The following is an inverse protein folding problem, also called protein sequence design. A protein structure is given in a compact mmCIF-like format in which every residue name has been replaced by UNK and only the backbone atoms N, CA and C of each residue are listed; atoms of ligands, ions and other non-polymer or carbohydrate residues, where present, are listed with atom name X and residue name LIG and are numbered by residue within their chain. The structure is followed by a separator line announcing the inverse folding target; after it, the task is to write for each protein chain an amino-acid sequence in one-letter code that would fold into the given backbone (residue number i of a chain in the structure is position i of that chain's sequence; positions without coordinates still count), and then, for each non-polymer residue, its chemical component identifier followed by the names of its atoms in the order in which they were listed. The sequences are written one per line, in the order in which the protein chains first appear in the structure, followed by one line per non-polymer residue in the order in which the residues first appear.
data_IF_549654631237
#
_entry.id   IF_549654631237
#
_cell.length_a   1.000
_cell.length_b   1.000
_cell.length_c   1.000
_cell.angle_alpha   90.00
_cell.angle_beta   90.00
_cell.angle_gamma   90.00
#
_symmetry.space_group_name_H-M   'P 1'
#
loop_
_entity.id
_entity.type
_entity.pdbx_description
1 polymer ?
#
# COMPACT_ATOMS: atom_id res chain seq x y z
N UNK A 1 2.87 27.84 -13.22
CA UNK A 1 3.51 27.27 -12.15
C UNK A 1 4.76 26.83 -12.95
N UNK A 2 5.69 27.09 -12.08
CA UNK A 2 7.45 26.87 -12.14
C UNK A 2 7.76 25.20 -11.88
N UNK A 3 8.62 25.01 -12.79
CA UNK A 3 9.17 23.58 -12.99
C UNK A 3 9.91 22.88 -11.54
N UNK A 4 10.59 24.04 -11.05
CA UNK A 4 11.39 24.10 -9.45
C UNK A 4 9.90 23.82 -8.68
N UNK A 5 8.89 24.83 -8.55
CA UNK A 5 8.07 24.28 -7.22
C UNK A 5 7.33 23.22 -8.17
N UNK A 6 7.39 22.35 -8.96
CA UNK A 6 6.56 21.35 -9.27
C UNK A 6 7.51 20.29 -9.02
N UNK A 7 9.42 20.10 -9.19
CA UNK A 7 9.75 19.16 -8.73
C UNK A 7 9.60 19.08 -7.31
N UNK A 8 10.15 20.11 -6.42
CA UNK A 8 10.14 20.38 -4.68
C UNK A 8 8.71 20.01 -4.28
N UNK A 9 7.63 19.95 -4.91
CA UNK A 9 6.52 19.87 -4.28
C UNK A 9 6.43 18.18 -4.01
N UNK A 10 6.91 17.65 -5.46
CA UNK A 10 6.43 16.40 -5.71
C UNK A 10 7.32 15.21 -4.23
N UNK A 11 8.76 15.79 -4.65
CA UNK A 11 9.89 15.31 -3.53
C UNK A 11 9.47 15.58 -1.67
N UNK A 12 8.30 17.01 -1.61
CA UNK A 12 8.05 16.91 -0.05
C UNK A 12 7.07 15.95 0.30
N UNK A 13 6.26 15.66 -0.83
CA UNK A 13 5.27 15.36 -0.73
C UNK A 13 5.44 13.13 -0.17
N UNK A 14 6.73 13.02 -1.26
CA UNK A 14 7.21 11.73 -0.96
C UNK A 14 8.00 11.58 0.18
N UNK A 15 8.45 12.48 0.58
CA UNK A 15 10.07 12.97 1.24
C UNK A 15 11.10 12.70 1.02
N UNK A 16 11.12 12.56 -0.37
CA UNK A 16 12.55 12.21 -0.61
C UNK A 16 13.56 12.70 -0.95
N UNK A 17 14.61 12.73 -1.41
CA UNK A 17 16.13 13.88 -1.99
C UNK A 17 15.54 13.59 -3.39
N UNK A 18 16.72 14.66 -3.91
CA UNK A 18 16.77 14.93 -5.33
C UNK A 18 17.43 14.00 -6.05
N UNK A 19 18.44 13.52 -5.30
CA UNK A 19 19.16 11.84 -5.53
C UNK A 19 17.82 10.75 -6.28
N UNK A 20 17.27 10.71 -5.09
CA UNK A 20 16.13 9.31 -5.65
C UNK A 20 14.53 9.62 -6.02
N UNK A 21 14.78 11.02 -6.50
CA UNK A 21 13.59 11.26 -7.33
C UNK A 21 14.46 11.50 -8.83
N UNK A 22 15.23 11.80 -9.07
CA UNK A 22 16.34 11.64 -10.69
C UNK A 22 16.54 10.00 -10.84
N UNK A 23 16.55 9.19 -9.91
CA UNK A 23 16.53 7.93 -10.18
C UNK A 23 15.31 6.97 -10.66
N UNK A 24 13.99 7.44 -9.65
CA UNK A 24 12.84 6.99 -10.16
C UNK A 24 12.68 7.56 -11.06
N UNK A 25 12.53 8.96 -11.51
CA UNK A 25 12.29 9.59 -13.22
C UNK A 25 13.71 8.81 -14.26
N UNK A 26 14.56 8.01 -14.02
CA UNK A 26 15.49 7.97 -14.62
C UNK A 26 15.96 8.92 -15.75
N UNK A 27 15.79 10.15 -14.84
CA UNK A 27 16.76 11.26 -14.89
C UNK A 27 18.18 11.58 -14.08
N UNK A 28 19.05 12.06 -14.30
CA UNK A 28 20.11 12.79 -13.85
C UNK A 28 20.37 13.46 -12.66
N UNK A 29 20.88 12.91 -11.34
CA UNK A 29 20.91 14.24 -10.26
C UNK A 29 20.92 15.52 -10.72
N UNK A 30 22.00 15.95 -11.20
CA UNK A 30 22.34 16.93 -11.46
C UNK A 30 20.85 18.09 -12.54
N UNK A 31 20.61 17.11 -13.30
CA UNK A 31 19.56 17.85 -13.98
C UNK A 31 18.08 18.42 -13.45
N UNK A 32 17.98 17.31 -12.26
CA UNK A 32 17.25 17.78 -11.05
C UNK A 32 17.55 18.73 -10.02
N UNK A 33 18.55 18.92 -9.59
CA UNK A 33 18.84 20.40 -9.10
C UNK A 33 18.89 21.60 -9.98
N UNK A 34 19.87 21.62 -11.20
CA UNK A 34 19.41 22.83 -11.73
C UNK A 34 17.91 22.88 -12.28
N UNK A 35 16.68 22.21 -12.71
CA UNK A 35 15.77 22.46 -12.29
C UNK A 35 15.33 23.24 -11.08
N UNK A 36 15.33 22.57 -9.87
CA UNK A 36 14.97 23.45 -8.84
C UNK A 36 15.81 24.90 -8.13
N UNK A 37 16.75 24.93 -8.55
CA UNK A 37 17.62 25.86 -8.40
C UNK A 37 17.25 26.91 -9.73
N UNK A 38 16.37 26.32 -10.81
CA UNK A 38 15.97 27.48 -12.06
C UNK A 38 17.04 28.04 -12.73
N UNK A 39 18.10 27.06 -12.48
CA UNK A 39 19.40 27.18 -13.71
C UNK A 39 19.19 26.41 -15.12
N UNK A 40 17.57 25.48 -15.42
CA UNK A 40 17.69 24.70 -16.09
C UNK A 40 15.98 24.85 -16.23
N UNK A 41 15.51 24.92 -17.46
CA UNK A 41 13.95 24.64 -17.85
C UNK A 41 13.87 23.59 -18.47
N UNK A 42 12.73 22.49 -18.05
CA UNK A 42 13.50 21.33 -18.28
C UNK A 42 12.41 21.48 -19.88
N UNK A 43 12.56 20.76 -20.58
CA UNK A 43 11.58 20.56 -21.68
C UNK A 43 10.36 19.81 -20.90
N UNK A 44 9.51 19.82 -21.83
CA UNK A 44 8.12 19.20 -21.78
C UNK A 44 8.21 18.04 -21.76
N UNK A 45 9.18 17.50 -22.35
CA UNK A 45 9.09 15.68 -22.25
C UNK A 45 9.73 15.54 -20.97
N UNK A 46 10.69 15.95 -20.91
CA UNK A 46 11.45 15.90 -19.44
C UNK A 46 10.50 16.19 -18.06
N UNK A 47 9.55 17.14 -18.24
CA UNK A 47 8.87 17.20 -17.13
C UNK A 47 7.60 16.68 -17.31
N UNK A 48 6.94 16.08 -18.58
CA UNK A 48 6.59 14.55 -18.46
C UNK A 48 6.43 13.66 -17.83
N UNK A 49 7.76 12.89 -18.08
CA UNK A 49 8.34 11.86 -17.57
C UNK A 49 8.66 12.35 -16.25
N UNK A 50 8.96 13.14 -15.38
CA UNK A 50 9.53 13.27 -13.96
C UNK A 50 7.80 13.05 -13.22
N UNK A 51 6.72 13.79 -14.24
CA UNK A 51 4.96 13.80 -13.85
C UNK A 51 4.89 11.86 -13.32
N UNK A 52 4.77 11.54 -15.04
CA UNK A 52 4.22 10.73 -14.71
C UNK A 52 4.95 9.03 -14.02
N UNK A 53 6.51 9.21 -13.95
CA UNK A 53 7.29 8.33 -13.35
C UNK A 53 7.23 8.71 -11.68
N UNK A 54 6.89 9.47 -10.98
CA UNK A 54 6.69 9.82 -9.90
C UNK A 54 4.73 9.79 -9.62
N UNK A 55 4.06 9.23 -10.37
CA UNK A 55 2.78 9.27 -10.26
C UNK A 55 1.58 10.98 -9.86
N UNK A 56 2.68 11.66 -10.40
CA UNK A 56 1.89 13.04 -10.13
C UNK A 56 1.32 13.33 -11.87
N UNK A 57 0.30 14.42 -11.52
CA UNK A 57 -0.10 15.23 -12.71
C UNK A 57 -0.35 16.64 -12.37
N UNK A 58 -0.25 17.61 -13.47
CA UNK A 58 -0.87 19.25 -12.82
C UNK A 58 -2.37 19.02 -12.70
N UNK A 59 -2.87 19.90 -11.95
CA UNK A 59 -4.31 19.89 -11.72
C UNK A 59 -4.17 21.77 -11.50
N UNK A 60 -4.45 22.55 -12.67
CA UNK A 60 -4.90 24.22 -12.40
C UNK A 60 -3.59 24.43 -11.72
N UNK A 61 -3.17 25.21 -10.89
CA UNK A 61 -2.16 25.38 -10.29
C UNK A 61 -1.38 24.90 -9.85
N UNK A 62 -1.89 23.53 -9.28
CA UNK A 62 -1.47 22.28 -8.27
C UNK A 62 -0.73 21.18 -9.09
N UNK A 63 -0.08 20.82 -8.24
CA UNK A 63 0.31 19.22 -8.65
C UNK A 63 -0.43 18.12 -7.21
N UNK A 64 -1.28 17.24 -8.33
CA UNK A 64 -1.58 16.40 -7.44
C UNK A 64 -1.09 14.81 -7.52
N UNK A 65 -1.51 13.56 -6.84
CA UNK A 65 -1.14 12.23 -7.08
C UNK A 65 -2.47 12.04 -8.04
N UNK A 66 -1.92 11.02 -8.94
CA UNK A 66 -2.99 10.82 -10.26
C UNK A 66 -4.03 10.29 -9.43
N UNK A 67 -4.12 9.70 -8.25
CA UNK A 67 -5.07 8.16 -7.58
C UNK A 67 -4.85 7.03 -8.13
N UNK A 68 -3.93 6.83 -8.88
CA UNK A 68 -3.48 5.34 -9.28
C UNK A 68 -3.61 4.23 -8.28
N UNK A 69 -4.79 3.39 -8.24
CA UNK A 69 -4.68 2.62 -7.29
C UNK A 69 -4.21 1.52 -7.22
N UNK A 70 -3.35 1.43 -8.48
CA UNK A 70 -2.26 0.22 -9.32
C UNK A 70 -0.71 0.51 -8.52
N UNK A 71 -0.45 1.18 -8.14
CA UNK A 71 0.08 1.82 -7.27
C UNK A 71 0.79 1.02 -5.83
N UNK A 72 -0.48 0.83 -5.20
CA UNK A 72 -1.11 0.19 -4.05
C UNK A 72 -1.05 -1.17 -4.04
N UNK A 73 -1.58 -1.62 -5.16
CA UNK A 73 -1.47 -3.13 -5.59
C UNK A 73 -0.06 -3.88 -5.91
N UNK A 74 0.96 -2.78 -6.31
CA UNK A 74 1.72 -3.39 -6.59
C UNK A 74 2.97 -3.08 -5.33
N UNK A 75 2.27 -2.46 -4.80
CA UNK A 75 2.74 -2.18 -3.29
C UNK A 75 2.88 -3.59 -2.38
N UNK A 76 1.40 -3.95 -2.57
CA UNK A 76 0.58 -5.20 -1.91
C UNK A 76 1.64 -6.41 -2.22
N UNK A 77 1.74 -6.36 -3.17
CA UNK A 77 2.60 -7.58 -3.73
C UNK A 77 4.21 -7.94 -3.50
N UNK A 78 5.21 -6.64 -3.44
CA UNK A 78 5.92 -6.83 -2.94
C UNK A 78 5.94 -7.13 -1.26
N UNK A 79 5.06 -6.17 -0.49
CA UNK A 79 5.23 -6.64 0.85
C UNK A 79 4.75 -7.81 1.18
N UNK A 80 3.88 -8.70 0.52
CA UNK A 80 3.44 -9.77 0.64
C UNK A 80 4.44 -10.78 0.46
N UNK A 81 5.26 -10.59 -0.56
CA UNK A 81 6.48 -11.87 -1.01
C UNK A 81 7.19 -11.22 0.27
N UNK A 82 7.96 -10.51 0.68
CA UNK A 82 8.80 -9.77 1.24
C UNK A 82 8.53 -10.46 2.75
N UNK A 83 7.29 -10.28 3.34
CA UNK A 83 6.87 -10.47 4.83
C UNK A 83 6.84 -12.32 5.39
N UNK A 84 6.06 -12.93 3.63
CA UNK A 84 6.43 -14.39 3.51
C UNK A 84 7.42 -14.67 3.93
N UNK A 85 8.84 -14.27 3.41
CA UNK A 85 10.22 -14.87 3.45
C UNK A 85 10.25 -14.53 4.89
N UNK A 86 10.22 -13.53 5.34
CA UNK A 86 10.60 -13.11 6.98
C UNK A 86 9.72 -14.05 7.91
N UNK A 87 8.81 -14.59 7.55
CA UNK A 87 7.99 -14.85 8.59
C UNK A 87 8.29 -16.57 8.38
N UNK A 88 8.95 -16.82 7.22
CA UNK A 88 8.90 -18.22 7.10
C UNK A 88 10.58 -18.93 7.56
N UNK A 89 11.68 -17.71 7.59
CA UNK A 89 12.77 -17.45 8.06
C UNK A 89 12.59 -17.54 9.50
N UNK A 90 11.50 -16.94 10.24
CA UNK A 90 11.68 -16.75 11.45
C UNK A 90 10.94 -18.34 12.40
N UNK A 91 10.19 -19.04 11.15
CA UNK A 91 9.89 -20.37 11.96
C UNK A 91 11.03 -21.34 11.45
N UNK A 92 11.76 -21.16 10.79
CA UNK A 92 13.13 -22.34 10.70
C UNK A 92 14.50 -22.04 11.80
N UNK A 93 13.84 -23.08 12.63
CA UNK A 93 15.02 -22.72 13.85
C UNK A 93 16.67 -23.42 13.52
N UNK A 94 16.65 -23.88 12.08
CA UNK A 94 17.78 -24.08 11.29
C UNK A 94 17.81 -23.86 9.78
N UNK A 95 19.33 -22.98 9.75
CA UNK A 95 19.31 -22.84 8.37
C UNK A 95 20.13 -23.58 7.83
N UNK A 96 18.91 -24.26 7.13
CA UNK A 96 19.18 -25.00 5.94
C UNK A 96 20.53 -24.40 4.98
N UNK A 97 21.35 -25.20 4.45
CA UNK A 97 21.98 -24.91 4.24
C UNK A 97 22.37 -25.27 2.52
N UNK A 98 20.87 -25.78 2.34
CA UNK A 98 21.08 -25.92 0.42
C UNK A 98 19.62 -25.25 0.53
N UNK A 99 19.15 -24.72 1.66
CA UNK A 99 18.29 -23.45 0.71
C UNK A 99 19.12 -22.39 0.03
N UNK A 100 18.53 -22.17 -1.14
CA UNK A 100 18.82 -21.41 -2.35
C UNK A 100 19.39 -19.89 -1.81
N UNK A 101 20.81 -19.74 -2.20
CA UNK A 101 21.25 -18.58 -2.10
C UNK A 101 20.38 -17.65 -2.75
N UNK A 102 19.82 -17.02 -1.94
CA UNK A 102 18.85 -15.83 -2.01
C UNK A 102 18.22 -16.03 -3.32
N UNK A 103 16.89 -16.79 -2.92
CA UNK A 103 15.94 -16.93 -3.93
C UNK A 103 15.40 -15.10 -4.07
N UNK A 104 15.88 -14.88 -6.06
CA UNK A 104 15.08 -13.80 -5.92
C UNK A 104 13.61 -13.25 -5.58
N UNK A 105 13.34 -13.22 -4.15
CA UNK A 105 12.24 -13.06 -3.57
C UNK A 105 11.02 -12.73 -4.81
N UNK A 106 11.78 -11.30 -5.59
CA UNK A 106 11.07 -10.91 -6.70
C UNK A 106 10.92 -10.91 -7.90
N UNK A 107 11.86 -11.78 -8.36
CA UNK A 107 12.07 -12.62 -9.80
C UNK A 107 10.71 -13.42 -9.89
N UNK A 108 9.83 -13.21 -9.35
CA UNK A 108 8.30 -14.46 -9.15
C UNK A 108 7.71 -13.04 -9.13
N UNK A 109 7.73 -12.03 -8.66
CA UNK A 109 6.62 -11.20 -9.15
C UNK A 109 6.02 -11.23 -10.73
N UNK A 110 5.27 -11.50 -10.77
CA UNK A 110 4.37 -11.79 -11.70
C UNK A 110 2.82 -10.75 -11.64
N UNK A 111 2.36 -10.02 -12.72
CA UNK A 111 1.24 -9.24 -13.04
C UNK A 111 0.88 -8.57 -14.36
N UNK A 112 -0.14 -7.77 -14.24
CA UNK A 112 -0.66 -6.85 -15.37
C UNK A 112 0.50 -5.56 -15.65
N UNK A 113 0.80 -5.11 -17.01
CA UNK A 113 1.91 -3.95 -17.26
C UNK A 113 1.72 -2.93 -16.42
N UNK A 114 0.78 -2.38 -15.26
CA UNK A 114 0.13 -1.09 -15.02
C UNK A 114 1.38 -1.84 -14.00
N UNK A 115 1.63 -2.55 -13.00
CA UNK A 115 2.29 -3.09 -11.49
C UNK A 115 3.27 -3.51 -12.21
N UNK A 116 4.35 -4.03 -13.20
CA UNK A 116 5.34 -4.39 -13.56
C UNK A 116 6.06 -2.21 -14.24
N UNK A 117 5.19 -1.91 -14.62
CA UNK A 117 5.75 -0.11 -15.10
C UNK A 117 5.75 0.38 -13.25
N UNK A 118 5.49 -0.15 -12.17
CA UNK A 118 5.73 0.77 -10.57
C UNK A 118 6.90 -0.24 -10.32
N UNK A 119 6.87 -1.69 -10.48
CA UNK A 119 8.22 -1.99 -10.18
C UNK A 119 9.29 -1.73 -10.80
N UNK A 120 9.21 -1.39 -11.70
CA UNK A 120 10.36 -0.90 -13.01
C UNK A 120 10.83 0.48 -12.19
N UNK A 121 9.84 1.45 -11.93
CA UNK A 121 10.23 2.91 -11.05
C UNK A 121 10.55 2.38 -10.13
N UNK A 122 10.49 1.93 -8.97
CA UNK A 122 11.35 1.32 -7.69
C UNK A 122 12.47 0.44 -7.84
N UNK A 123 12.66 -0.05 -9.10
CA UNK A 123 13.83 -0.44 -9.10
C UNK A 123 14.92 0.52 -9.43
N UNK A 124 14.34 1.00 -10.63
CA UNK A 124 15.60 2.00 -10.64
C UNK A 124 15.83 3.15 -9.72
N UNK A 125 14.76 3.20 -8.47
CA UNK A 125 15.08 4.22 -7.31
C UNK A 125 16.05 3.51 -6.53
N UNK A 126 16.26 2.14 -6.52
CA UNK A 126 16.87 1.08 -5.89
C UNK A 126 15.91 1.58 -4.04
N UNK A 127 14.87 1.03 -4.56
CA UNK A 127 14.03 1.17 -3.34
C UNK A 127 12.98 -0.74 -3.91
N UNK A 128 12.88 -0.55 -4.45
CA UNK A 128 13.16 -2.09 -4.64
C UNK A 128 14.28 -3.09 -5.73
N UNK A 129 14.51 -4.49 -4.51
CA UNK A 129 16.42 -4.90 -5.20
C UNK A 129 15.78 -6.54 -5.01
N UNK A 130 16.47 -7.28 -5.37
CA UNK A 130 16.31 -8.38 -5.64
C UNK A 130 17.04 -9.12 -4.20
N UNK A 131 17.81 -8.22 -3.38
CA UNK A 131 18.32 -8.50 -1.88
C UNK A 131 17.27 -7.92 -0.54
N UNK A 132 16.73 -9.29 0.24
CA UNK A 132 15.68 -8.21 0.90
C UNK A 132 16.40 -7.06 1.81
N UNK A 133 17.16 -7.39 2.31
CA UNK A 133 18.14 -6.13 3.17
C UNK A 133 18.68 -5.12 2.58
N UNK A 134 18.68 -4.57 1.07
CA UNK A 134 18.37 -3.43 0.99
C UNK A 134 17.56 -2.66 0.71
N UNK A 135 16.88 -3.53 0.54
CA UNK A 135 15.24 -2.86 0.05
C UNK A 135 14.49 -1.81 0.74
N UNK A 136 14.21 -0.20 -0.22
CA UNK A 136 13.38 0.80 0.51
C UNK A 136 12.48 0.26 1.10
N UNK A 137 11.87 -0.37 1.37
CA UNK A 137 10.05 -0.85 1.49
C UNK A 137 9.48 0.56 2.39
N UNK A 138 10.12 1.13 3.42
CA UNK A 138 9.81 2.44 3.56
C UNK A 138 9.14 3.03 2.67
N UNK A 139 10.12 3.83 2.00
CA UNK A 139 9.83 4.44 0.42
C UNK A 139 8.83 3.86 -0.17
N UNK A 140 9.25 2.69 -0.92
CA UNK A 140 8.07 2.17 -1.83
C UNK A 140 6.77 2.09 -1.14
N UNK A 141 5.98 1.88 0.06
CA UNK A 141 5.22 1.87 0.42
C UNK A 141 4.91 3.54 0.46
N UNK A 142 5.12 4.27 1.37
CA UNK A 142 4.92 5.31 1.53
C UNK A 142 4.74 6.39 -0.25
N UNK A 143 5.42 5.87 -1.28
CA UNK A 143 4.91 6.29 -2.20
C UNK A 143 4.12 5.86 -3.02
N UNK A 144 3.77 4.15 -2.92
CA UNK A 144 2.42 3.85 -3.27
C UNK A 144 1.19 4.54 -2.59
N UNK A 145 1.16 4.61 -1.68
CA UNK A 145 0.19 4.92 -0.58
C UNK A 145 -0.12 6.70 -0.91
N UNK A 146 0.80 7.63 -1.10
CA UNK A 146 0.63 8.84 -1.55
C UNK A 146 -0.21 8.80 -3.17
N UNK A 147 0.65 7.74 -3.84
CA UNK A 147 0.03 8.02 -5.33
C UNK A 147 -1.47 7.30 -5.06
N UNK A 148 -2.16 6.30 -4.80
CA UNK A 148 -3.04 5.77 -4.58
C UNK A 148 -4.06 5.96 -4.06
N UNK A 149 -4.23 7.17 -3.05
CA UNK A 149 -5.12 7.47 -1.97
C UNK A 149 -6.17 8.30 -2.73
N UNK A 150 -6.17 8.85 -3.65
CA UNK A 150 -7.16 9.26 -4.61
C UNK A 150 -8.20 8.80 -4.71
N UNK A 151 -7.42 7.59 -5.50
CA UNK A 151 -8.39 6.49 -6.20
C UNK A 151 -8.96 5.54 -4.92
N UNK A 152 -8.50 5.14 -3.84
CA UNK A 152 -8.68 4.37 -2.67
C UNK A 152 -9.80 5.28 -2.24
N UNK A 153 -9.93 5.88 -2.21
CA UNK A 153 -10.72 7.01 -1.36
C UNK A 153 -12.12 7.45 -1.98
N UNK A 154 -12.22 6.89 -3.32
CA UNK A 154 -13.24 7.33 -4.64
C UNK A 154 -14.30 5.79 -4.65
N UNK A 155 -13.07 4.68 -4.28
CA UNK A 155 -14.04 2.96 -4.09
C UNK A 155 -15.17 3.12 -4.02
N UNK A 156 -16.22 2.54 -4.60
CA UNK A 156 -17.46 2.53 -3.56
C UNK A 156 -17.71 2.02 -2.57
N UNK A 157 -18.19 2.39 -1.56
CA UNK A 157 -18.31 2.19 -0.35
C UNK A 157 -19.94 2.50 0.74
N UNK A 158 -20.26 1.72 1.45
CA UNK A 158 -21.17 1.74 2.20
C UNK A 158 -20.85 1.80 3.86
N UNK A 159 -20.98 2.49 4.41
CA UNK A 159 -21.10 2.59 6.16
C UNK A 159 -22.41 2.62 6.49
N UNK A 160 -22.40 1.15 7.40
CA UNK A 160 -23.44 0.37 8.04
C UNK A 160 -23.40 0.35 9.67
N UNK A 161 -24.31 -0.04 10.15
CA UNK A 161 -24.49 -0.79 11.83
C UNK A 161 -23.61 0.15 12.65
N UNK A 162 -22.77 -0.54 13.50
CA UNK A 162 -21.69 0.00 14.46
C UNK A 162 -20.51 -0.55 14.43
N UNK A 163 -19.61 0.40 14.17
CA UNK A 163 -18.11 -0.14 13.65
C UNK A 163 -17.51 -0.66 15.33
N UNK A 164 -17.93 -0.52 16.32
CA UNK A 164 -17.15 -1.45 17.50
C UNK A 164 -17.68 -3.11 17.31
N UNK A 165 -18.87 -3.09 16.29
CA UNK A 165 -19.23 -4.57 16.34
C UNK A 165 -18.95 -5.19 14.63
N UNK A 166 -18.11 -4.79 14.33
CA UNK A 166 -17.14 -5.20 13.13
C UNK A 166 -17.28 -6.64 13.10
N UNK A 167 -16.72 -7.37 14.44
CA UNK A 167 -16.47 -8.73 14.27
C UNK A 167 -17.96 -9.50 14.36
N UNK A 168 -18.84 -9.07 14.69
CA UNK A 168 -19.91 -9.53 14.96
C UNK A 168 -20.79 -9.47 13.31
N UNK A 169 -20.49 -8.45 12.23
CA UNK A 169 -20.97 -8.08 11.15
C UNK A 169 -20.30 -9.14 10.46
N UNK A 170 -18.71 -9.09 10.49
CA UNK A 170 -17.92 -10.02 9.40
C UNK A 170 -18.65 -12.07 9.68
N UNK A 171 -19.14 -11.85 10.96
CA UNK A 171 -19.40 -13.61 11.11
C UNK A 171 -20.72 -13.70 10.56
N UNK A 172 -21.58 -12.71 10.93
CA UNK A 172 -22.94 -12.51 9.91
C UNK A 172 -22.80 -12.70 8.00
N UNK A 173 -21.76 -12.11 7.67
CA UNK A 173 -21.14 -11.79 6.63
C UNK A 173 -21.08 -13.38 6.11
N UNK A 174 -20.16 -13.92 7.03
CA UNK A 174 -19.32 -15.72 6.65
C UNK A 174 -20.71 -16.27 6.62
N UNK A 175 -21.90 -16.28 7.67
CA UNK A 175 -23.36 -17.07 7.97
C UNK A 175 -24.12 -16.72 6.93
N UNK A 176 -24.04 -15.76 5.92
CA UNK A 176 -25.04 -15.61 5.28
C UNK A 176 -24.17 -15.73 3.60
N UNK A 177 -23.14 -16.71 3.45
CA UNK A 177 -22.37 -17.48 2.31
C UNK A 177 -21.95 -16.07 1.46
N UNK A 178 -21.49 -14.86 1.50
CA UNK A 178 -20.24 -14.01 1.10
C UNK A 178 -19.45 -14.11 1.29
N UNK A 179 -18.47 -14.07 0.13
CA UNK A 179 -17.19 -14.01 0.41
C UNK A 179 -16.92 -12.63 0.76
N UNK A 180 -15.69 -12.00 1.70
CA UNK A 180 -15.48 -11.15 2.59
C UNK A 180 -13.91 -11.58 2.79
N UNK A 181 -13.18 -10.06 3.09
CA UNK A 181 -11.99 -9.92 4.06
C UNK A 181 -11.85 -8.80 4.89
N UNK A 182 -11.46 -8.85 5.70
CA UNK A 182 -11.33 -7.80 6.71
C UNK A 182 -10.03 -6.99 6.76
N UNK A 183 -9.71 -5.89 6.32
CA UNK A 183 -8.89 -5.16 6.53
C UNK A 183 -7.69 -4.55 7.97
N UNK A 184 -7.37 -6.19 8.32
CA UNK A 184 -6.77 -5.38 9.50
C UNK A 184 -5.70 -7.25 9.64
N UNK A 185 -5.31 -6.92 10.69
CA UNK A 185 -4.25 -8.55 10.96
C UNK A 185 -4.99 -8.99 12.19
N UNK A 186 -4.43 -10.60 11.75
CA UNK A 186 -4.83 -11.73 13.15
C UNK A 186 -4.66 -11.33 14.00
N UNK A 187 -3.53 -10.36 14.41
CA UNK A 187 -3.38 -9.73 16.02
C UNK A 187 -4.26 -9.04 16.47
N UNK A 188 -5.41 -8.58 15.88
CA UNK A 188 -6.30 -7.43 16.05
C UNK A 188 -7.53 -8.09 16.73
N UNK A 189 -7.68 -9.52 16.44
CA UNK A 189 -8.36 -10.45 17.33
C UNK A 189 -7.66 -11.01 19.01
N UNK A 190 -6.53 -10.66 19.30
CA UNK A 190 -5.88 -11.37 19.90
C UNK A 190 -5.80 -10.31 21.17
N UNK A 191 -5.78 -8.92 20.99
CA UNK A 191 -6.02 -7.68 21.45
C UNK A 191 -6.30 -6.75 20.65
N UNK A 192 -7.33 -6.07 22.09
CA UNK A 192 -8.50 -5.09 21.36
C UNK A 192 -7.23 -3.43 21.28
N UNK A 193 -7.13 -2.86 20.02
CA UNK A 193 -6.32 -1.68 19.59
C UNK A 193 -4.76 -2.10 19.43
N UNK A 194 -4.56 -3.50 19.03
CA UNK A 194 -3.60 -4.00 18.34
C UNK A 194 -3.96 -4.05 16.73
N UNK A 195 -5.08 -3.83 16.35
CA UNK A 195 -5.34 -3.81 15.02
C UNK A 195 -4.82 -2.64 14.45
N UNK A 196 -4.84 -2.32 13.24
CA UNK A 196 -4.31 -1.25 12.27
C UNK A 196 -5.07 -0.49 12.33
N UNK A 197 -6.66 -0.44 12.35
CA UNK A 197 -7.75 0.96 12.18
C UNK A 197 -8.41 0.46 13.41
N UNK A 198 -9.41 1.39 13.90
CA UNK A 198 -10.42 1.25 14.91
C UNK A 198 -11.10 0.34 14.77
N UNK A 199 -12.13 1.11 13.12
CA UNK A 199 -13.06 -0.21 13.01
C UNK A 199 -12.00 -0.25 11.33
N UNK A 200 -12.44 -1.47 10.62
CA UNK A 200 -11.27 -2.23 9.86
C UNK A 200 -12.72 -1.98 8.40
N UNK A 201 -11.86 -2.28 7.37
CA UNK A 201 -12.49 -1.94 6.06
C UNK A 201 -13.22 -3.89 6.02
N UNK A 202 -14.29 -4.09 5.32
CA UNK A 202 -14.36 -5.27 5.29
C UNK A 202 -14.73 -4.98 3.78
N UNK A 203 -14.24 -6.03 2.57
CA UNK A 203 -14.30 -5.73 1.38
C UNK A 203 -15.12 -7.35 1.07
N UNK A 204 -16.04 -6.88 0.56
CA UNK A 204 -17.08 -7.77 -0.43
C UNK A 204 -17.49 -7.51 -1.93
N UNK A 205 -18.03 -8.58 -2.46
CA UNK A 205 -18.40 -8.38 -3.93
C UNK A 205 -19.03 -7.20 -4.59
N UNK A 206 -20.50 -7.25 -3.35
CA UNK A 206 -20.88 -6.00 -3.56
C UNK A 206 -21.93 -6.08 -2.26
N UNK A 207 -21.22 -4.52 -1.63
CA UNK A 207 -21.80 -4.18 -0.64
C UNK A 207 -23.20 -3.42 -0.07
N UNK A 208 -23.95 -3.40 -1.67
CA UNK A 208 -25.27 -3.29 -1.29
C UNK A 208 -26.24 -4.88 -1.15
N UNK A 209 -25.92 -5.45 -2.22
CA UNK A 209 -26.28 -6.82 -1.67
C UNK A 209 -26.24 -7.20 -0.33
N UNK A 210 -24.79 -7.22 0.23
CA UNK A 210 -24.73 -7.72 1.56
C UNK A 210 -25.87 -7.05 2.24
N UNK A 211 -25.58 -5.63 2.35
CA UNK A 211 -26.55 -4.74 3.29
C UNK A 211 -27.80 -5.06 2.90
N UNK A 212 -28.52 -5.05 2.24
CA UNK A 212 -29.96 -5.84 1.59
C UNK A 212 -30.06 -6.94 2.36
N UNK A 213 -29.39 -8.07 2.09
CA UNK A 213 -29.66 -9.68 2.56
C UNK A 213 -29.64 -9.45 4.10
N UNK A 214 -28.86 -9.21 5.00
CA UNK A 214 -28.77 -8.90 6.56
C UNK A 214 -29.33 -7.75 6.47
N UNK A 215 -29.73 -6.80 6.23
CA UNK A 215 -30.67 -5.93 6.52
C UNK A 215 -30.23 -5.08 7.25
N UNK A 216 -29.15 -4.56 6.66
CA UNK A 216 -28.13 -3.37 8.01
C UNK A 216 -28.68 -2.01 7.22
N UNK A 217 -28.70 -1.77 8.46
CA UNK A 217 -29.01 -0.21 8.34
C UNK A 217 -27.79 0.71 8.42
N UNK A 218 -27.84 1.83 7.31
CA UNK A 218 -26.95 3.06 7.08
C UNK A 218 -26.28 3.57 8.28
N UNK A 219 -25.21 3.85 8.37
CA UNK A 219 -24.67 5.00 9.65
C UNK A 219 -23.85 6.01 8.77
N UNK A 220 -23.77 6.61 10.04
CA UNK A 220 -22.97 8.32 9.92
C UNK A 220 -21.47 8.13 9.14
N UNK A 221 -21.19 8.76 8.54
CA UNK A 221 -19.22 8.79 8.58
C UNK A 221 -19.16 8.46 9.82
N UNK A 222 -18.01 7.73 9.93
CA UNK A 222 -17.00 7.21 11.16
C UNK A 222 -17.79 6.84 12.02
N UNK A 223 -18.61 6.14 12.15
CA UNK A 223 -19.43 5.40 13.32
C UNK A 223 -19.95 3.98 13.00
N UNK A 224 -20.09 3.55 11.72
CA UNK A 224 -20.04 2.46 10.55
C UNK A 224 -19.25 1.34 11.00
N UNK A 225 -19.60 0.48 10.01
CA UNK A 225 -18.32 -0.58 9.42
C UNK A 225 -18.34 -0.16 8.05
N UNK A 226 -17.22 0.55 6.94
CA UNK A 226 -17.17 0.78 5.93
C UNK A 226 -17.15 -0.78 5.28
N UNK A 227 -17.73 -1.34 4.36
CA UNK A 227 -18.13 -2.38 3.14
C UNK A 227 -17.66 -1.25 2.19
N UNK A 228 -16.90 -2.28 1.64
CA UNK A 228 -15.88 -1.62 0.38
C UNK A 228 -16.29 -2.81 -0.84
N UNK A 229 -16.42 -2.45 -2.06
CA UNK A 229 -16.35 -3.21 -3.34
C UNK A 229 -14.81 -3.85 -3.41
N UNK A 230 -14.97 -5.33 -3.33
CA UNK A 230 -13.45 -5.56 -4.05
C UNK A 230 -13.12 -5.57 -5.13
N UNK A 231 -12.32 -5.25 -5.63
CA UNK A 231 -12.14 -5.11 -7.38
C UNK A 231 -11.26 -6.15 -8.11
N UNK A 232 -10.13 -5.89 -6.78
CA UNK A 232 -9.43 -7.51 -6.79
C UNK A 232 -7.93 -6.76 -6.97
N UNK A 233 -7.16 -7.32 -5.71
CA UNK A 233 -6.93 -8.47 -5.27
C UNK A 233 -7.31 -9.13 -3.78
N UNK A 234 -8.16 -7.86 -3.65
CA UNK A 234 -8.79 -7.89 -1.90
C UNK A 234 -9.01 -9.44 -1.41
N UNK A 235 -9.96 -10.01 -2.23
CA UNK A 235 -10.78 -11.54 -1.68
C UNK A 235 -9.46 -12.23 -2.39
N UNK A 236 -8.63 -12.22 -2.71
CA UNK A 236 -6.94 -13.20 -2.86
C UNK A 236 -6.37 -13.53 -1.62
N UNK A 237 -5.76 -14.22 -1.23
CA UNK A 237 -4.88 -14.93 -0.16
C UNK A 237 -5.74 -14.40 1.39
N UNK A 238 -6.46 -14.47 1.18
CA UNK A 238 -7.20 -14.36 2.60
C UNK A 238 -6.59 -14.95 3.32
N UNK A 239 -6.49 -14.91 4.67
CA UNK A 239 -5.89 -15.67 5.94
C UNK A 239 -6.86 -15.62 7.05
N UNK A 240 -7.51 -16.62 7.50
CA UNK A 240 -8.05 -16.75 8.46
C UNK A 240 -7.76 -17.11 9.90
N UNK A 241 -8.30 -16.13 10.68
CA UNK A 241 -7.90 -16.02 12.28
C UNK A 241 -9.68 -16.46 13.16
N UNK A 242 -9.62 -17.00 14.18
CA UNK A 242 -10.62 -17.32 14.97
C UNK A 242 -12.14 -17.32 14.01
N UNK A 243 -12.26 -18.12 12.64
CA UNK A 243 -13.21 -18.03 11.90
C UNK A 243 -13.70 -16.33 10.87
N UNK A 244 -12.73 -15.85 11.03
CA UNK A 244 -12.98 -14.57 10.32
C UNK A 244 -11.49 -14.18 9.51
N UNK A 245 -12.07 -14.20 8.04
CA UNK A 245 -11.40 -13.88 6.81
C UNK A 245 -10.58 -12.40 6.99
N UNK A 246 -9.20 -12.39 6.95
CA UNK A 246 -9.05 -10.97 6.87
C UNK A 246 -7.82 -10.85 5.38
N UNK A 247 -7.67 -9.59 4.93
CA UNK A 247 -6.71 -9.57 3.50
C UNK A 247 -5.03 -10.08 4.45
N UNK A 248 -4.49 -10.24 3.19
CA UNK A 248 -2.96 -10.56 3.13
C UNK A 248 -1.87 -9.26 4.02
N UNK A 249 -1.48 -9.34 5.05
CA UNK A 249 -1.02 -8.61 5.80
C UNK A 249 -0.23 -7.35 5.09
N UNK A 250 0.21 -7.59 3.66
CA UNK A 250 0.95 -6.49 2.99
C UNK A 250 -0.47 -5.64 2.40
N UNK A 251 -1.44 -6.23 2.02
CA UNK A 251 -2.69 -5.41 2.23
C UNK A 251 -3.51 -4.52 3.49
N UNK A 252 -3.45 -5.22 4.17
CA UNK A 252 -3.45 -4.53 5.26
C UNK A 252 -3.18 -3.44 5.49
N UNK A 253 -1.33 -3.46 5.45
CA UNK A 253 -0.57 -2.40 5.92
C UNK A 253 -0.61 -1.23 4.98
N UNK A 254 -1.14 -1.71 3.41
CA UNK A 254 -1.47 -0.69 2.23
C UNK A 254 -2.34 0.40 2.95
N UNK A 255 -3.89 -0.54 3.08
CA UNK A 255 -4.58 0.11 3.81
C UNK A 255 -4.64 1.19 4.76
N UNK A 256 -3.84 0.82 5.54
CA UNK A 256 -3.53 1.73 6.73
C UNK A 256 -2.84 3.17 6.63
N UNK A 257 -1.97 2.25 5.48
CA UNK A 257 -1.01 4.11 4.93
C UNK A 257 -1.85 4.96 4.05
N UNK A 258 -2.92 4.43 3.17
CA UNK A 258 -4.03 5.45 2.98
C UNK A 258 -5.20 5.90 3.89
N UNK A 259 -5.16 5.18 5.12
CA UNK A 259 -6.05 5.80 6.44
C UNK A 259 -5.59 6.85 6.50
N UNK A 260 -6.02 7.54 8.23
CA UNK A 260 -5.87 8.79 8.81
C UNK A 260 -4.58 8.65 9.17
N UNK A 261 -4.03 9.50 9.45
CA UNK A 261 -2.74 10.06 10.14
C UNK A 261 -2.38 9.06 11.45
N UNK A 262 -3.26 8.58 12.25
CA UNK A 262 -3.24 6.90 13.32
C UNK A 262 -2.86 5.92 12.48
N UNK A 263 -4.05 5.97 11.70
CA UNK A 263 -4.04 4.36 10.66
C UNK A 263 -2.22 4.38 10.40
N UNK A 264 -1.87 5.38 9.49
CA UNK A 264 -0.58 5.96 8.73
C UNK A 264 0.64 4.86 9.65
N UNK A 265 0.69 6.28 10.92
CA UNK A 265 1.25 6.04 12.04
C UNK A 265 1.84 4.50 12.75
N UNK A 266 0.58 3.76 12.80
CA UNK A 266 0.39 2.33 13.15
C UNK A 266 1.06 1.43 11.92
N UNK A 267 0.38 1.72 10.72
CA UNK A 267 0.79 1.06 10.09
C UNK A 267 2.83 0.88 9.16
N UNK A 268 3.40 2.35 9.44
CA UNK A 268 4.28 2.48 8.99
C UNK A 268 5.36 1.69 10.59
N UNK A 269 4.99 2.28 11.78
CA UNK A 269 5.69 1.59 12.75
C UNK A 269 5.52 -0.29 12.86
N UNK A 270 3.62 -0.55 12.37
CA UNK A 270 3.88 -2.23 12.23
C UNK A 270 5.37 -2.67 10.90
N UNK A 271 4.86 -2.07 10.09
CA UNK A 271 6.01 -2.70 9.39
C UNK A 271 7.71 -2.60 9.29
N UNK A 272 7.63 -1.40 9.98
CA UNK A 272 9.30 -1.29 10.56
C UNK A 272 9.66 -1.96 11.55
N UNK A 273 8.72 -2.74 12.85
CA UNK A 273 8.83 -3.75 13.28
C UNK A 273 8.65 -5.26 12.77
N UNK A 274 8.66 -5.50 11.89
CA UNK A 274 8.46 -6.84 10.70
C UNK A 274 9.30 -6.93 9.82
N UNK A 275 10.16 -5.82 9.96
CA UNK A 275 10.81 -5.99 8.69
C UNK A 275 12.71 -5.69 9.56
N UNK A 276 12.31 -4.68 10.84
CA UNK A 276 13.65 -4.87 11.72
C UNK A 276 13.96 -5.67 12.40
N UNK A 277 13.04 -6.58 12.99
CA UNK A 277 13.27 -7.76 13.86
C UNK A 277 13.50 -9.05 13.33
N UNK A 278 14.10 -8.79 12.08
CA UNK A 278 14.14 -10.32 11.12
C UNK A 278 15.42 -9.87 9.86
N UNK A 279 15.46 -8.68 9.48
CA UNK A 279 16.71 -8.40 8.84
C UNK A 279 17.99 -7.24 8.99
N UNK A 280 19.16 -7.97 9.25
CA UNK A 280 20.42 -7.43 9.86
C UNK A 280 20.10 -5.71 9.13
N UNK A 281 20.20 -4.97 9.90
CA UNK A 281 20.20 -3.52 9.39
C UNK A 281 21.57 -3.41 9.02
N UNK A 282 21.93 -2.97 7.60
CA UNK A 282 22.79 -3.28 6.75
C UNK A 282 23.52 -1.01 7.19
#
# INVERSE_FOLDING_TARGET
MDASMILHGIRRQLGIIRADLARLCGVSRSTVSRIEDCELDPTWGTLTRVLESSGFMIHGEDIVPTGDATAAVAARFVLDRVLDYVLIQESSKEPDPTAPTEPAILAALNGPAELQAWWQRWHRAGWLSDSPTTMGLKHLSHHASVISRGGRAAAPRLVVGDGRRWRDLALRIDEAGFTYAVSDMTAALESPGAGLAEVPRIYVSDPWMVASVLRLEGSPPGRGVPLVTAEWPELEDIVVGDGICFTSVGHALMDGQTGDEEERRKSALTLSRLVTGTLPVG
#
